data_IF_872967631256
#
_entry.id   IF_872967631256
#
_cell.length_a   1.000
_cell.length_b   1.000
_cell.length_c   1.000
_cell.angle_alpha   90.00
_cell.angle_beta   90.00
_cell.angle_gamma   90.00
#
_symmetry.space_group_name_H-M   'P 1'
#
loop_
_entity.id
_entity.type
_entity.pdbx_description
1 polymer ?
#
# COMPACT_ATOMS: atom_id res chain seq x y z
N UNK A 1 -16.69 25.99 11.09
CA UNK A 1 -15.38 26.59 11.34
C UNK A 1 -14.64 25.68 11.84
N UNK A 2 -13.78 25.47 12.25
CA UNK A 2 -12.74 24.40 12.66
C UNK A 2 -13.60 23.13 13.26
N UNK A 3 -12.88 21.92 11.91
CA UNK A 3 -12.19 20.59 12.66
C UNK A 3 -11.69 20.81 13.85
N UNK A 4 -11.25 19.95 14.72
CA UNK A 4 -10.99 20.08 15.68
C UNK A 4 -9.75 19.37 15.58
N UNK A 5 -8.43 20.13 14.62
CA UNK A 5 -7.36 19.57 14.31
C UNK A 5 -6.38 19.57 15.60
N UNK A 6 -6.80 18.67 16.76
CA UNK A 6 -6.08 18.21 17.39
C UNK A 6 -6.57 16.68 17.89
N UNK A 7 -6.53 16.03 17.19
CA UNK A 7 -6.54 14.34 17.08
C UNK A 7 -4.79 14.29 17.08
N UNK A 8 -4.00 14.32 18.31
CA UNK A 8 -2.81 14.01 18.03
C UNK A 8 -2.37 12.89 17.30
N UNK A 9 -1.38 13.44 16.68
CA UNK A 9 -0.72 12.24 15.77
C UNK A 9 0.00 10.99 16.85
N UNK A 10 0.07 11.16 17.84
CA UNK A 10 0.21 10.03 18.84
C UNK A 10 -1.23 9.36 18.66
N UNK A 11 -2.50 9.63 19.21
CA UNK A 11 -3.88 9.30 19.37
C UNK A 11 -4.07 8.67 18.17
N UNK A 12 -3.77 9.02 16.41
CA UNK A 12 -4.07 8.61 15.47
C UNK A 12 -3.03 6.97 15.09
N UNK A 13 -2.12 7.23 15.88
CA UNK A 13 -1.02 5.82 15.71
C UNK A 13 -1.34 5.04 16.93
N UNK A 14 -1.76 5.44 17.64
CA UNK A 14 -2.28 4.67 18.80
C UNK A 14 -3.68 3.94 18.24
N UNK A 15 -4.99 4.66 17.93
CA UNK A 15 -5.87 3.71 17.13
C UNK A 15 -5.81 2.98 15.81
N UNK A 16 -4.43 3.46 15.03
CA UNK A 16 -3.94 2.53 14.02
C UNK A 16 -3.36 1.26 15.13
N UNK A 17 -2.60 1.49 15.80
CA UNK A 17 -2.25 0.11 16.36
C UNK A 17 -2.92 -0.83 17.37
N UNK A 18 -3.83 -0.19 17.72
CA UNK A 18 -5.43 -0.80 18.74
C UNK A 18 -6.06 -1.35 17.48
N UNK A 19 -6.06 -0.52 16.04
CA UNK A 19 -7.19 -1.85 14.93
C UNK A 19 -6.35 -2.69 14.49
N UNK A 20 -5.11 -2.47 14.24
CA UNK A 20 -3.94 -3.30 13.63
C UNK A 20 -4.05 -4.87 14.88
N UNK A 21 -3.84 -4.31 15.98
CA UNK A 21 -3.99 -5.45 17.11
C UNK A 21 -5.15 -6.59 17.13
N UNK A 22 -6.24 -5.77 17.42
CA UNK A 22 -7.34 -5.89 17.97
C UNK A 22 -8.16 -7.01 16.65
N UNK A 23 -8.00 -5.97 15.63
CA UNK A 23 -8.08 -7.05 14.23
C UNK A 23 -6.70 -7.47 13.61
N UNK A 24 -5.87 -8.09 14.22
CA UNK A 24 -4.87 -8.69 13.75
C UNK A 24 -5.41 -10.16 13.26
N UNK A 25 -6.81 -10.51 14.01
CA UNK A 25 -7.69 -11.83 13.25
C UNK A 25 -8.59 -11.52 12.30
N UNK A 26 -8.95 -10.28 12.31
CA UNK A 26 -9.51 -9.37 10.53
C UNK A 26 -8.86 -9.13 9.62
N UNK A 27 -9.57 -9.34 8.40
CA UNK A 27 -9.16 -9.21 7.14
C UNK A 27 -9.14 -7.38 6.84
N UNK A 28 -8.14 -6.92 6.65
CA UNK A 28 -7.63 -5.42 6.45
C UNK A 28 -7.84 -5.25 5.21
N UNK A 29 -8.63 -4.29 4.24
CA UNK A 29 -7.94 -4.21 2.78
C UNK A 29 -7.95 -2.76 2.60
N UNK A 30 -6.67 -2.38 2.27
CA UNK A 30 -5.91 -1.15 2.31
C UNK A 30 -6.12 -0.65 0.73
N UNK A 31 -6.95 -0.14 0.11
CA UNK A 31 -6.80 0.59 -1.22
C UNK A 31 -5.61 1.91 -1.65
N UNK A 32 -4.62 1.77 -1.74
CA UNK A 32 -3.56 2.87 -1.49
C UNK A 32 -2.86 3.54 -2.69
N UNK A 33 -2.75 4.51 -3.42
CA UNK A 33 -2.15 4.81 -4.53
C UNK A 33 -0.34 4.97 -4.21
N UNK A 34 0.18 4.49 -3.05
CA UNK A 34 1.59 4.49 -2.77
C UNK A 34 1.90 2.99 -2.77
N UNK A 35 3.01 3.22 -3.60
CA UNK A 35 3.72 1.90 -3.93
C UNK A 35 4.11 1.27 -2.75
N UNK A 36 4.90 1.93 -1.56
CA UNK A 36 5.34 1.54 -0.79
C UNK A 36 4.53 1.07 0.50
N UNK A 37 3.14 0.96 0.55
CA UNK A 37 2.44 1.19 1.17
C UNK A 37 1.54 -0.45 1.08
N UNK A 38 1.55 -0.24 -0.10
CA UNK A 38 1.30 -1.71 -0.64
C UNK A 38 1.92 -2.76 -0.94
N UNK A 39 3.57 -2.32 -0.55
CA UNK A 39 4.96 -3.43 -0.63
C UNK A 39 4.77 -3.93 0.82
N UNK A 40 4.15 -3.07 2.04
CA UNK A 40 3.99 -3.67 3.38
C UNK A 40 3.04 -4.30 3.63
N UNK A 41 2.02 -4.90 2.06
CA UNK A 41 1.31 -6.07 2.73
C UNK A 41 1.38 -7.27 2.82
N UNK A 42 0.33 -8.26 3.25
CA UNK A 42 0.41 -9.38 3.42
C UNK A 42 0.26 -10.24 2.04
N UNK A 43 -1.05 -9.56 1.53
CA UNK A 43 -1.05 -9.68 -0.21
C UNK A 43 -1.87 -8.68 -0.74
N UNK A 44 -1.26 -8.58 -2.31
CA UNK A 44 -1.33 -7.27 -2.84
C UNK A 44 -2.56 -8.15 -4.09
N UNK A 45 -3.78 -7.20 -4.51
CA UNK A 45 -4.78 -7.77 -5.31
C UNK A 45 -4.88 -6.51 -6.31
N UNK A 46 -4.84 -7.07 -7.12
CA UNK A 46 -4.86 -5.95 -8.48
C UNK A 46 -5.79 -6.15 -9.07
N UNK A 47 -6.94 -5.08 -9.57
CA UNK A 47 -8.28 -5.32 -9.65
C UNK A 47 -7.55 -4.21 -11.59
N UNK A 48 -8.15 -4.62 -12.89
CA UNK A 48 -8.33 -4.15 -14.15
C UNK A 48 -9.14 -3.94 -14.72
N UNK A 49 -10.31 -2.83 -15.21
CA UNK A 49 -11.17 -3.65 -15.69
C UNK A 49 -12.69 -4.39 -14.90
N UNK A 50 -12.61 -4.11 -13.77
CA UNK A 50 -13.30 -4.83 -12.99
C UNK A 50 -13.16 -6.32 -13.05
N UNK A 51 -12.12 -6.17 -13.26
CA UNK A 51 -11.88 -7.83 -13.64
C UNK A 51 -10.35 -7.98 -12.57
N UNK A 52 -10.53 -9.16 -11.54
CA UNK A 52 -9.01 -9.20 -10.75
C UNK A 52 -7.80 -9.66 -11.56
N UNK A 53 -6.69 -8.99 -11.82
CA UNK A 53 -5.81 -9.48 -12.81
C UNK A 53 -4.50 -10.40 -12.43
N UNK A 54 -4.28 -9.89 -10.99
CA UNK A 54 -3.15 -10.47 -9.64
C UNK A 54 -3.73 -10.24 -8.64
N UNK A 55 -3.40 -11.45 -7.98
CA UNK A 55 -3.46 -11.78 -6.51
C UNK A 55 -2.31 -12.22 -5.96
N UNK A 56 -1.16 -12.04 -5.37
CA UNK A 56 -0.10 -12.90 -4.62
C UNK A 56 0.19 -11.83 -3.55
N UNK A 57 1.45 -12.19 -2.81
CA UNK A 57 2.49 -11.95 -2.45
C UNK A 57 3.02 -10.90 -2.84
N UNK A 58 3.59 -9.46 -3.04
CA UNK A 58 4.31 -8.53 -3.76
C UNK A 58 5.51 -9.46 -3.27
N UNK A 59 6.52 -9.80 -2.86
CA UNK A 59 7.60 -10.08 -3.34
C UNK A 59 8.12 -11.36 -4.65
N UNK A 60 6.29 -12.30 -4.73
CA UNK A 60 6.50 -12.90 -5.77
C UNK A 60 6.14 -11.77 -6.77
N UNK A 61 4.98 -11.22 -6.74
CA UNK A 61 4.34 -10.26 -8.26
C UNK A 61 5.44 -9.31 -8.61
N UNK A 62 6.53 -9.14 -8.01
CA UNK A 62 7.48 -8.38 -7.90
C UNK A 62 9.05 -9.00 -8.77
N UNK A 63 8.79 -10.29 -8.80
CA UNK A 63 9.26 -11.36 -9.58
C UNK A 63 9.28 -12.13 -10.82
N UNK A 64 7.53 -11.56 -10.96
CA UNK A 64 7.48 -11.52 -11.87
C UNK A 64 6.99 -10.96 -13.40
N UNK A 65 8.15 -10.64 -14.28
CA UNK A 65 8.18 -9.76 -14.96
C UNK A 65 7.21 -9.27 -15.98
N UNK A 66 6.03 -10.11 -16.18
CA UNK A 66 4.30 -9.75 -16.73
C UNK A 66 3.49 -9.38 -15.46
N UNK A 67 4.30 -9.19 -14.22
CA UNK A 67 3.14 -8.27 -13.20
C UNK A 67 2.84 -6.92 -13.68
N UNK A 68 1.83 -6.45 -13.28
CA UNK A 68 1.15 -5.42 -13.48
C UNK A 68 1.53 -4.53 -12.25
N UNK A 69 1.75 -5.38 -10.88
CA UNK A 69 2.29 -4.56 -9.63
C UNK A 69 4.09 -4.93 -10.16
N UNK A 70 4.72 -5.22 -10.55
CA UNK A 70 5.94 -5.47 -11.04
C UNK A 70 6.23 -4.45 -11.70
N UNK A 71 4.80 -4.07 -12.80
CA UNK A 71 5.56 -2.90 -13.74
C UNK A 71 4.99 -1.15 -13.51
N UNK A 72 4.36 -1.48 -12.04
CA UNK A 72 4.03 -0.15 -11.67
C UNK A 72 4.86 0.05 -10.50
N UNK A 73 5.90 -0.78 -9.52
CA UNK A 73 6.67 -0.89 -8.66
C UNK A 73 7.82 -0.22 -9.24
N UNK A 74 8.01 -0.67 -11.06
CA UNK A 74 9.63 -0.67 -11.47
C UNK A 74 9.02 0.60 -11.94
N UNK A 75 7.91 1.61 -12.35
CA UNK A 75 7.54 2.68 -12.84
C UNK A 75 7.87 3.81 -12.07
N UNK A 76 7.38 2.99 -10.74
CA UNK A 76 7.54 3.91 -9.47
C UNK A 76 9.04 3.95 -9.01
N UNK A 77 10.04 3.23 -9.12
CA UNK A 77 11.20 3.74 -8.68
C UNK A 77 11.94 4.14 -9.93
N UNK A 78 11.01 4.06 -10.95
CA UNK A 78 12.31 5.36 -12.64
C UNK A 78 11.96 6.45 -11.81
N UNK A 79 10.40 7.28 -11.50
CA UNK A 79 10.36 8.20 -11.03
C UNK A 79 11.46 9.09 -9.66
N UNK A 80 11.28 8.05 -8.71
CA UNK A 80 11.89 8.64 -7.67
C UNK A 80 13.69 8.89 -7.84
N UNK A 81 14.43 7.77 -8.32
CA UNK A 81 15.92 8.37 -9.54
C UNK A 81 15.81 9.59 -9.76
N UNK A 82 14.63 9.89 -10.76
CA UNK A 82 14.42 10.99 -11.28
C UNK A 82 14.92 12.41 -10.82
N UNK A 83 13.78 11.98 -9.48
CA UNK A 83 13.99 13.07 -8.06
C UNK A 83 15.04 13.65 -7.59
N UNK A 84 15.94 12.51 -7.41
CA UNK A 84 17.08 12.83 -7.16
C UNK A 84 18.39 13.32 -6.59
N UNK A 85 18.31 13.44 -8.48
CA UNK A 85 19.22 14.10 -9.64
C UNK A 85 18.89 15.54 -9.84
N UNK A 86 18.40 16.40 -8.94
CA UNK A 86 18.18 17.62 -9.10
C UNK A 86 18.64 17.87 -7.34
#
# INVERSE_FOLDING_TARGET
>A
MKQTASIDNATDMILQKTIRTEFANSTVITVAHRIPTVMDCTMVLAISDGKLVEYDEPMKLMKQESSLFGQLVKEYWSHYHLAESH
#
